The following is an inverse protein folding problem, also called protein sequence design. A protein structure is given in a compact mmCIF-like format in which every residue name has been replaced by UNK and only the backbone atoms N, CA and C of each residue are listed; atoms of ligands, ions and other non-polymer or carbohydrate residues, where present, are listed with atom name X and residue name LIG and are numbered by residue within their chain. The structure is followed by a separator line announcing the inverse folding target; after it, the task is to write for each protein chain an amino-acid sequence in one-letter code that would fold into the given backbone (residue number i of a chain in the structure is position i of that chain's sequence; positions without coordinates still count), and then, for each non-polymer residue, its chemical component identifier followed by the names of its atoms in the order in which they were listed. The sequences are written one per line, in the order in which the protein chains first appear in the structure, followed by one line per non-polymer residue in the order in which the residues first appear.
data_IF_661098387058
#
_entry.id   IF_661098387058
#
_cell.length_a   1.000
_cell.length_b   1.000
_cell.length_c   1.000
_cell.angle_alpha   90.00
_cell.angle_beta   90.00
_cell.angle_gamma   90.00
#
_symmetry.space_group_name_H-M   'P 1'
#
loop_
_entity.id
_entity.type
_entity.pdbx_description
1 polymer ?
#
# COMPACT_ATOMS: atom_id res chain seq x y z
N UNK A 1 3.11 19.09 -13.89
CA UNK A 1 2.67 20.15 -13.07
C UNK A 1 1.31 19.98 -12.45
N UNK A 2 1.12 19.27 -11.46
CA UNK A 2 -0.31 19.20 -11.45
C UNK A 2 -0.67 20.85 -10.39
N UNK A 3 -1.52 21.54 -11.21
CA UNK A 3 -1.79 22.82 -10.64
C UNK A 3 -1.79 22.84 -8.93
N UNK A 4 -2.44 24.03 -8.19
CA UNK A 4 -2.88 24.08 -6.95
C UNK A 4 -4.12 23.47 -6.69
N UNK A 5 -4.54 22.78 -5.88
CA UNK A 5 -5.68 22.36 -5.98
C UNK A 5 -6.91 23.48 -5.72
N UNK A 6 -8.33 23.28 -5.83
CA UNK A 6 -8.94 24.70 -5.99
C UNK A 6 -9.37 24.35 -4.74
N UNK A 7 -9.87 23.05 -4.47
CA UNK A 7 -10.94 23.06 -3.17
C UNK A 7 -9.73 21.75 -2.22
N UNK A 8 -10.16 21.84 -1.05
CA UNK A 8 -9.92 20.59 -0.58
C UNK A 8 -9.95 19.15 -0.76
N UNK A 9 -11.43 18.94 -1.45
CA UNK A 9 -11.70 17.75 -2.49
C UNK A 9 -11.08 17.26 -3.12
N UNK A 10 -10.31 18.19 -3.99
CA UNK A 10 -9.23 18.20 -5.45
C UNK A 10 -8.18 17.06 -4.52
N UNK A 11 -7.93 17.05 -3.42
CA UNK A 11 -6.28 16.56 -2.29
C UNK A 11 -7.10 15.00 -1.86
N UNK A 12 -8.27 15.03 -2.13
CA UNK A 12 -8.87 13.52 -1.77
C UNK A 12 -8.80 12.98 -3.30
N UNK A 13 -8.51 13.17 -3.94
CA UNK A 13 -8.56 12.59 -5.71
C UNK A 13 -7.13 12.49 -5.74
N UNK A 14 -6.41 12.77 -4.72
CA UNK A 14 -4.44 12.01 -4.78
C UNK A 14 -4.20 11.48 -3.32
N UNK A 15 -5.48 11.33 -2.69
CA UNK A 15 -5.64 10.54 -1.50
C UNK A 15 -4.71 10.89 -0.52
N UNK A 16 -4.50 12.66 -0.79
CA UNK A 16 -3.13 13.19 -0.16
C UNK A 16 -3.68 13.62 1.75
N UNK A 17 -2.74 14.12 2.09
CA UNK A 17 -2.99 14.46 3.56
C UNK A 17 -1.84 15.48 3.83
N UNK A 18 -2.39 16.16 4.55
CA UNK A 18 -2.12 18.31 4.52
C UNK A 18 -0.65 18.13 6.15
N UNK A 19 -0.24 18.41 5.10
CA UNK A 19 1.38 19.03 6.08
C UNK A 19 1.57 20.07 6.62
N UNK A 20 1.45 20.64 7.90
CA UNK A 20 1.39 22.21 7.71
C UNK A 20 2.94 22.34 8.94
N UNK A 21 3.40 23.01 8.28
CA UNK A 21 5.01 23.03 8.58
C UNK A 21 5.07 24.95 9.03
N UNK A 22 5.47 24.96 9.99
CA UNK A 22 5.85 26.42 10.55
C UNK A 22 7.22 26.71 10.42
N UNK A 23 7.68 28.23 9.77
CA UNK A 23 9.22 27.98 9.56
C UNK A 23 9.59 28.45 10.45
N UNK A 24 8.93 29.14 11.26
CA UNK A 24 9.69 30.22 12.31
C UNK A 24 10.03 28.77 14.05
N UNK A 25 8.89 28.48 14.44
CA UNK A 25 9.35 27.09 15.14
C UNK A 25 9.78 25.79 14.61
N UNK A 26 9.64 25.78 13.52
CA UNK A 26 10.16 23.90 13.26
C UNK A 26 9.02 23.43 13.64
N UNK A 27 7.51 23.34 13.68
CA UNK A 27 6.74 22.84 14.28
C UNK A 27 5.79 21.99 12.61
N UNK A 28 6.12 20.50 13.01
CA UNK A 28 5.03 20.33 11.63
C UNK A 28 3.76 19.05 12.25
N UNK A 29 3.03 19.58 11.57
CA UNK A 29 1.81 18.45 11.93
C UNK A 29 1.31 18.18 10.55
N UNK A 30 0.74 16.94 10.77
CA UNK A 30 -0.33 16.13 9.59
C UNK A 30 -1.45 15.89 9.91
N UNK A 31 -2.32 16.11 9.55
CA UNK A 31 -4.03 16.38 9.48
C UNK A 31 -4.26 15.57 8.21
N UNK A 32 -5.71 14.69 8.99
CA UNK A 32 -5.88 13.43 8.13
C UNK A 32 -7.08 14.89 7.23
N UNK A 33 -6.93 14.20 5.85
CA UNK A 33 -7.80 15.25 4.82
C UNK A 33 -9.62 15.18 5.45
N UNK A 34 -10.35 13.66 5.44
CA UNK A 34 -11.24 13.28 5.42
C UNK A 34 -11.59 13.93 7.12
N UNK A 35 -10.87 14.37 7.92
CA UNK A 35 -11.15 14.94 9.66
C UNK A 35 -10.98 15.87 9.07
N UNK A 36 -10.07 16.75 8.75
CA UNK A 36 -10.44 18.16 8.33
C UNK A 36 -11.67 18.82 7.68
N UNK A 37 -11.94 17.84 6.35
CA UNK A 37 -13.48 17.96 5.49
C UNK A 37 -14.54 18.29 6.67
N UNK A 38 -14.26 17.15 7.65
CA UNK A 38 -15.46 16.97 8.33
C UNK A 38 -15.67 18.22 9.27
N UNK A 39 -14.43 18.26 10.11
CA UNK A 39 -13.85 19.46 10.93
C UNK A 39 -14.55 20.55 10.34
N UNK A 40 -14.18 21.51 9.77
CA UNK A 40 -14.23 22.64 8.34
C UNK A 40 -15.87 22.62 8.27
N UNK A 41 -15.91 21.24 7.54
CA UNK A 41 -17.80 21.55 7.70
C UNK A 41 -19.08 21.64 8.26
N UNK A 42 -18.41 21.38 9.69
CA UNK A 42 -18.44 21.12 10.66
C UNK A 42 -19.25 22.63 11.54
N UNK A 43 -18.04 23.49 11.32
CA UNK A 43 -17.37 24.58 11.48
C UNK A 43 -18.34 26.05 10.64
N UNK A 44 -19.28 25.67 9.46
CA UNK A 44 -19.38 26.35 8.57
C UNK A 44 -18.39 26.93 8.01
N UNK A 45 -17.10 26.43 7.56
CA UNK A 45 -15.88 27.38 7.10
C UNK A 45 -15.98 26.69 5.62
N UNK A 46 -15.49 27.55 4.73
CA UNK A 46 -15.01 27.55 3.35
C UNK A 46 -13.74 26.01 3.41
N UNK A 47 -13.99 25.21 2.28
CA UNK A 47 -13.67 24.35 2.11
C UNK A 47 -12.73 24.57 0.41
N UNK A 48 -12.81 25.88 0.36
CA UNK A 48 -12.08 26.37 -0.39
C UNK A 48 -10.27 26.37 -0.10
N UNK A 49 -9.41 25.98 -1.21
CA UNK A 49 -7.79 25.74 -1.17
C UNK A 49 -7.30 27.12 -0.30
N UNK A 50 -7.51 28.07 -1.31
CA UNK A 50 -7.21 29.22 -0.69
C UNK A 50 -8.01 29.78 0.52
N UNK A 51 -8.94 29.98 0.91
CA UNK A 51 -9.81 29.92 1.95
C UNK A 51 -9.21 29.49 3.28
N UNK A 52 -8.62 27.87 3.22
CA UNK A 52 -8.05 27.13 3.86
C UNK A 52 -6.67 27.48 4.22
N UNK A 53 -5.89 28.65 3.48
CA UNK A 53 -4.81 29.12 3.34
C UNK A 53 -4.51 29.45 4.64
N UNK A 54 -5.38 30.32 4.33
CA UNK A 54 -5.73 31.83 5.17
C UNK A 54 -6.30 31.57 6.45
N UNK A 55 -6.60 30.60 7.04
CA UNK A 55 -7.25 30.23 8.30
C UNK A 55 -6.55 29.54 9.04
N UNK A 56 -5.42 29.17 8.17
CA UNK A 56 -3.54 27.91 9.26
C UNK A 56 -2.88 28.91 9.75
N UNK A 57 -2.83 29.15 10.94
CA UNK A 57 -1.74 29.73 11.47
C UNK A 57 -0.82 28.89 12.72
N UNK A 58 0.45 29.35 12.64
CA UNK A 58 0.60 28.35 14.15
C UNK A 58 0.50 29.19 15.25
N UNK A 59 0.08 28.21 15.83
CA UNK A 59 -0.70 28.17 17.62
C UNK A 59 0.40 28.75 18.70
N UNK A 60 1.73 27.95 18.32
CA UNK A 60 3.06 28.20 18.99
C UNK A 60 3.75 29.43 18.82
N UNK A 61 3.87 29.76 17.48
CA UNK A 61 4.15 31.51 17.32
C UNK A 61 3.06 32.90 17.62
N UNK A 62 2.18 32.43 18.21
CA UNK A 62 1.17 33.52 18.26
C UNK A 62 1.24 34.66 19.10
N UNK A 63 1.94 35.64 18.75
CA UNK A 63 1.73 37.04 18.56
C UNK A 63 1.83 37.08 16.93
N UNK A 64 2.49 36.69 15.90
CA UNK A 64 2.75 36.96 14.82
C UNK A 64 2.31 37.04 13.17
N UNK A 65 1.33 35.79 13.56
CA UNK A 65 0.33 35.13 12.74
C UNK A 65 1.27 34.16 11.35
N UNK A 66 2.38 34.04 11.88
CA UNK A 66 3.48 33.41 10.74
C UNK A 66 2.45 32.62 9.44
N UNK A 67 2.71 33.07 8.62
CA UNK A 67 2.35 31.72 7.48
C UNK A 67 2.65 30.40 7.61
N UNK A 68 1.83 29.69 7.64
CA UNK A 68 2.43 28.09 7.63
C UNK A 68 2.42 27.56 6.08
N UNK A 69 3.68 26.81 5.97
CA UNK A 69 3.83 26.12 5.12
C UNK A 69 3.09 25.00 4.75
N UNK A 70 2.09 24.97 3.68
CA UNK A 70 0.99 24.02 3.81
C UNK A 70 1.33 22.96 2.47
N UNK A 71 2.10 21.97 2.84
CA UNK A 71 2.13 20.49 1.28
C UNK A 71 0.99 19.38 1.80
N UNK A 72 1.07 19.20 0.31
CA UNK A 72 0.23 17.69 0.44
C UNK A 72 1.02 17.00 0.04
N UNK A 73 1.24 15.62 1.27
CA UNK A 73 1.69 14.66 1.23
C UNK A 73 0.49 13.68 0.35
N UNK A 74 0.87 13.21 -1.13
CA UNK A 74 0.35 12.53 -1.89
C UNK A 74 0.01 10.90 -0.73
N UNK A 75 -0.87 10.07 -0.92
CA UNK A 75 -1.11 8.99 -0.16
C UNK A 75 -0.56 8.72 1.39
N UNK A 76 -0.77 9.88 2.18
CA UNK A 76 -0.93 10.43 3.22
C UNK A 76 -1.51 10.00 4.46
N UNK A 77 -2.61 9.26 4.14
CA UNK A 77 -3.67 9.11 5.02
C UNK A 77 -3.60 8.10 6.08
N UNK A 78 -3.57 8.41 7.02
CA UNK A 78 -2.71 8.06 8.74
C UNK A 78 -3.86 6.31 9.01
N UNK A 79 -4.65 5.86 8.00
CA UNK A 79 -5.13 4.40 8.36
C UNK A 79 -4.44 3.22 8.59
N UNK A 80 -4.81 3.29 9.83
CA UNK A 80 -3.82 1.84 10.31
C UNK A 80 -4.45 0.84 9.47
N UNK A 81 -5.59 1.05 8.93
CA UNK A 81 -6.45 0.05 8.01
C UNK A 81 -5.38 0.01 6.33
N UNK A 82 -5.19 0.86 6.01
CA UNK A 82 -4.13 1.10 4.97
C UNK A 82 -2.77 0.78 5.13
N UNK A 83 -2.04 1.04 6.14
CA UNK A 83 -0.61 0.25 6.71
C UNK A 83 -0.81 -1.00 6.81
N UNK A 84 -1.81 -1.60 7.60
CA UNK A 84 -2.12 -2.93 7.53
C UNK A 84 -2.22 -3.36 5.84
N UNK A 85 -3.20 -2.67 5.35
CA UNK A 85 -3.15 -3.09 3.87
C UNK A 85 -2.25 -3.43 2.86
N UNK A 86 -1.54 -2.15 2.87
CA UNK A 86 0.27 -2.21 2.36
C UNK A 86 0.86 -2.91 2.50
N UNK A 87 1.12 -3.04 3.86
CA UNK A 87 1.78 -4.15 4.66
C UNK A 87 1.59 -5.89 4.03
N UNK A 88 0.61 -6.02 4.19
CA UNK A 88 -0.24 -7.51 3.61
C UNK A 88 0.01 -7.33 1.80
N UNK A 89 -0.39 -6.35 1.12
CA UNK A 89 0.09 -6.15 -0.30
C UNK A 89 1.58 -6.34 -0.40
N UNK A 90 2.69 -5.94 0.23
CA UNK A 90 4.47 -6.13 0.18
C UNK A 90 4.31 -7.29 0.60
N UNK A 91 4.00 -7.98 1.59
CA UNK A 91 4.02 -9.61 2.27
C UNK A 91 4.28 -9.92 1.19
N UNK A 92 2.37 -9.84 0.56
CA UNK A 92 2.02 -11.56 -0.85
C UNK A 92 2.81 -11.10 -2.01
N UNK A 93 3.38 -10.09 -2.24
CA UNK A 93 4.17 -9.47 -3.58
C UNK A 93 5.49 -10.01 -3.55
N UNK A 94 6.05 -9.84 -1.92
CA UNK A 94 7.36 -10.45 -1.85
C UNK A 94 7.10 -12.07 -2.12
N UNK A 95 6.43 -12.48 -1.62
CA UNK A 95 6.08 -13.95 -1.64
C UNK A 95 5.95 -14.52 -3.04
N UNK A 96 5.13 -14.08 -3.57
CA UNK A 96 4.79 -13.84 -4.96
C UNK A 96 6.06 -14.33 -5.46
N UNK A 97 7.16 -13.40 -5.69
CA UNK A 97 8.29 -13.27 -5.87
C UNK A 97 9.19 -14.22 -5.70
N UNK A 98 9.42 -14.60 -4.78
CA UNK A 98 10.26 -15.88 -3.89
C UNK A 98 9.35 -17.37 -5.02
N UNK A 99 8.11 -17.16 -4.55
CA UNK A 99 7.84 -18.62 -5.53
C UNK A 99 7.72 -18.61 -6.81
N UNK A 100 7.81 -17.21 -7.94
CA UNK A 100 8.45 -17.19 -9.18
C UNK A 100 9.77 -17.35 -9.39
N UNK A 101 10.54 -16.86 -8.43
CA UNK A 101 12.09 -17.60 -8.67
C UNK A 101 12.63 -18.43 -8.26
N UNK A 102 11.84 -19.29 -7.25
CA UNK A 102 11.39 -20.84 -7.02
C UNK A 102 10.98 -21.44 -7.99
N UNK A 103 10.22 -21.10 -9.06
CA UNK A 103 9.54 -22.17 -10.18
C UNK A 103 10.15 -21.45 -11.33
N UNK A 104 11.09 -20.57 -11.67
CA UNK A 104 11.93 -20.28 -12.65
C UNK A 104 13.48 -21.40 -12.48
N UNK A 105 13.72 -21.38 -11.28
CA UNK A 105 14.80 -22.62 -11.07
C UNK A 105 14.33 -23.99 -10.59
N UNK A 106 13.45 -24.07 -10.66
CA UNK A 106 12.82 -25.55 -9.74
C UNK A 106 13.27 -26.60 -11.00
N UNK A 107 13.88 -26.46 -12.44
CA UNK A 107 14.45 -27.45 -13.40
C UNK A 107 16.18 -27.62 -12.73
N UNK A 108 16.46 -26.55 -12.26
CA UNK A 108 17.95 -26.73 -11.86
C UNK A 108 18.30 -26.72 -10.21
N UNK A 109 17.47 -26.41 -9.78
CA UNK A 109 17.77 -26.24 -8.11
C UNK A 109 17.08 -26.82 -7.30
N UNK A 110 17.01 -27.20 -5.69
CA UNK A 110 16.10 -27.84 -5.11
C UNK A 110 15.07 -26.43 -4.31
N UNK A 111 13.91 -26.65 -5.13
CA UNK A 111 13.00 -25.49 -4.43
C UNK A 111 12.32 -25.68 -3.26
N UNK A 112 12.52 -26.79 -2.78
CA UNK A 112 11.95 -26.95 -1.50
C UNK A 112 13.11 -26.02 0.12
N UNK A 113 13.44 -25.09 -0.47
CA UNK A 113 14.19 -23.95 0.83
C UNK A 113 13.54 -23.77 1.61
N UNK A 114 13.89 -23.27 2.59
CA UNK A 114 13.31 -22.59 3.88
C UNK A 114 12.27 -21.11 3.34
N UNK A 115 13.13 -20.55 2.03
CA UNK A 115 12.30 -19.19 1.71
C UNK A 115 11.09 -19.45 0.85
N UNK A 116 11.24 -20.72 0.04
CA UNK A 116 9.81 -21.02 -0.34
C UNK A 116 8.99 -21.43 0.85
N UNK A 117 9.00 -22.36 1.77
CA UNK A 117 8.24 -22.89 2.68
C UNK A 117 7.60 -21.55 3.44
N UNK A 118 8.43 -20.31 4.09
CA UNK A 118 8.05 -19.51 4.90
C UNK A 118 7.20 -18.98 3.91
N UNK A 119 7.05 -18.53 2.51
CA UNK A 119 6.76 -17.76 1.29
C UNK A 119 4.94 -18.37 0.87
N UNK A 120 4.74 -19.60 0.95
CA UNK A 120 3.83 -20.55 1.24
C UNK A 120 3.28 -20.19 2.93
N UNK A 121 3.90 -20.42 3.75
CA UNK A 121 3.07 -19.80 5.03
C UNK A 121 2.58 -18.37 5.35
N UNK A 122 3.37 -17.51 4.74
CA UNK A 122 3.17 -15.85 4.59
C UNK A 122 1.63 -15.97 3.73
N UNK A 123 1.44 -16.88 2.58
CA UNK A 123 0.59 -16.62 1.70
C UNK A 123 -0.96 -17.17 1.96
N UNK A 124 -0.64 -18.22 3.58
CA UNK A 124 -1.84 -18.81 4.11
C UNK A 124 -2.70 -18.19 4.69
N UNK A 125 -2.94 -16.96 5.25
CA UNK A 125 -4.16 -16.50 5.66
C UNK A 125 -4.99 -15.74 4.77
N UNK A 126 -4.26 -15.32 3.31
CA UNK A 126 -4.83 -14.86 2.05
C UNK A 126 -5.38 -15.38 1.41
N UNK A 127 -5.11 -17.10 1.40
CA UNK A 127 -5.62 -17.80 0.52
C UNK A 127 -6.93 -19.03 1.40
N UNK A 128 -7.97 -18.81 1.00
CA UNK A 128 -8.94 -19.69 1.59
C UNK A 128 -8.98 -21.27 1.71
N UNK A 129 -8.29 -21.82 0.47
CA UNK A 129 -8.05 -23.37 0.39
C UNK A 129 -6.49 -23.57 0.50
N UNK A 130 -6.00 -24.48 1.25
CA UNK A 130 -4.56 -24.91 1.33
C UNK A 130 -4.07 -25.95 0.30
N UNK A 131 -5.26 -25.86 -0.74
CA UNK A 131 -4.85 -27.39 -1.16
C UNK A 131 -3.87 -26.72 -2.74
N UNK A 132 -4.33 -25.24 -3.00
CA UNK A 132 -3.14 -24.67 -3.78
C UNK A 132 -1.91 -24.26 -3.44
N UNK A 133 -1.64 -23.94 -1.79
CA UNK A 133 -0.23 -24.04 -1.34
C UNK A 133 0.40 -25.60 -1.36
N UNK A 134 -0.14 -26.87 -1.16
CA UNK A 134 0.58 -28.33 -1.09
C UNK A 134 0.27 -28.32 -2.57
N UNK A 135 -0.22 -28.03 -3.81
CA UNK A 135 -0.03 -28.43 -5.11
C UNK A 135 1.21 -27.73 -5.63
N UNK A 136 1.56 -26.51 -5.51
CA UNK A 136 2.24 -25.41 -5.59
C UNK A 136 4.18 -26.48 -4.99
N UNK A 137 3.86 -26.99 -3.66
CA UNK A 137 4.72 -27.22 -3.20
C UNK A 137 5.10 -28.65 -3.61
N UNK A 138 4.11 -29.41 -4.11
CA UNK A 138 4.14 -30.82 -4.67
C UNK A 138 4.52 -31.22 -6.54
N UNK A 139 4.42 -29.81 -7.35
CA UNK A 139 4.37 -29.46 -8.26
C UNK A 139 6.14 -29.05 -8.18
N UNK A 140 6.68 -28.16 -7.19
CA UNK A 140 7.74 -27.84 -7.27
C UNK A 140 9.30 -29.09 -7.00
N UNK A 141 8.70 -29.97 -5.76
CA UNK A 141 9.20 -31.11 -5.61
C UNK A 141 9.70 -31.88 -6.73
N UNK A 142 8.40 -31.97 -7.66
CA UNK A 142 8.49 -32.75 -8.51
C UNK A 142 8.91 -32.45 -9.60
N UNK A 143 9.19 -30.86 -10.06
CA UNK A 143 10.05 -30.37 -11.40
C UNK A 143 11.30 -30.62 -11.29
N UNK A 144 11.76 -31.35 -10.49
CA UNK A 144 13.32 -31.95 -9.78
C UNK A 144 13.06 -33.21 -10.45
N UNK A 145 12.27 -33.67 -10.67
CA UNK A 145 12.06 -35.05 -10.85
C UNK A 145 11.61 -35.23 -12.43
N UNK A 146 10.98 -34.36 -12.89
CA UNK A 146 10.45 -34.22 -13.72
C UNK A 146 10.44 -32.82 -14.73
N UNK A 147 11.42 -32.33 -15.60
CA UNK A 147 11.46 -30.94 -15.92
C UNK A 147 10.46 -30.83 -16.72
N UNK A 148 9.22 -31.16 -17.25
CA UNK A 148 8.43 -30.52 -17.85
C UNK A 148 7.06 -30.55 -17.13
N UNK A 149 7.27 -30.66 -15.57
CA UNK A 149 6.24 -30.17 -14.51
C UNK A 149 6.72 -28.96 -14.43
N UNK A 150 5.58 -28.19 -15.02
CA UNK A 150 5.28 -26.54 -14.78
C UNK A 150 5.05 -26.07 -13.95
N UNK A 151 5.45 -26.23 -13.27
CA UNK A 151 5.54 -25.35 -11.72
C UNK A 151 5.02 -23.83 -11.55
N UNK A 152 4.91 -23.11 -13.15
CA UNK A 152 4.55 -21.72 -13.51
C UNK A 152 3.04 -21.94 -13.64
N UNK A 153 2.37 -22.91 -13.86
CA UNK A 153 0.60 -23.40 -13.71
C UNK A 153 0.28 -22.84 -12.11
N UNK A 154 0.74 -23.70 -11.43
CA UNK A 154 0.34 -23.56 -9.77
C UNK A 154 0.88 -21.86 -9.29
N UNK A 155 1.50 -21.41 -9.57
CA UNK A 155 2.20 -20.01 -9.15
C UNK A 155 0.78 -19.05 -9.41
N UNK A 156 0.29 -19.23 -11.14
CA UNK A 156 -0.58 -18.70 -12.14
C UNK A 156 -1.54 -19.02 -10.51
N UNK A 157 -2.09 -19.91 -10.61
CA UNK A 157 -3.29 -20.42 -10.15
C UNK A 157 -3.97 -19.76 -8.10
N UNK A 158 -2.19 -19.10 -7.88
CA UNK A 158 -2.36 -18.58 -6.62
C UNK A 158 -2.27 -17.11 -7.03
N UNK A 159 -2.28 -16.67 -7.79
CA UNK A 159 -2.30 -15.16 -8.16
C UNK A 159 -3.76 -15.01 -8.47
N UNK A 160 -4.81 -16.09 -9.18
CA UNK A 160 -5.60 -15.58 -10.06
C UNK A 160 -6.99 -15.86 -8.62
N UNK A 161 -6.50 -16.51 -7.59
CA UNK A 161 -7.02 -16.84 -6.28
C UNK A 161 -6.92 -15.52 -5.43
N UNK A 162 -5.84 -15.02 -5.62
CA UNK A 162 -5.76 -13.91 -4.54
C UNK A 162 -6.43 -12.24 -5.31
N UNK A 163 -5.93 -12.27 -6.82
CA UNK A 163 -7.06 -11.35 -7.08
C UNK A 163 -8.35 -11.87 -7.11
N UNK A 164 -8.74 -12.77 -7.29
CA UNK A 164 -10.59 -13.37 -6.86
C UNK A 164 -11.06 -12.58 -5.62
N UNK A 165 -10.06 -12.48 -4.56
CA UNK A 165 -10.30 -12.68 -3.58
C UNK A 165 -9.91 -10.44 -3.04
N UNK A 166 -9.93 -10.03 -4.12
CA UNK A 166 -9.68 -8.51 -3.76
C UNK A 166 -8.41 -8.46 -3.29
N UNK A 167 -7.36 -9.21 -3.42
CA UNK A 167 -5.82 -8.96 -3.18
C UNK A 167 -4.96 -7.51 -4.58
N UNK A 168 -4.44 -6.95 -4.25
CA UNK A 168 -3.75 -6.16 -4.79
C UNK A 168 -2.27 -7.05 -5.08
N UNK A 169 -2.22 -7.01 -6.64
CA UNK A 169 -0.95 -7.90 -6.95
C UNK A 169 -0.30 -7.15 -8.05
N UNK A 170 0.90 -7.43 -8.09
CA UNK A 170 1.78 -6.18 -9.16
C UNK A 170 1.78 -6.78 -10.28
N UNK A 171 1.66 -5.93 -11.56
CA UNK A 171 1.97 -5.76 -12.56
C UNK A 171 2.41 -6.78 -13.19
N UNK A 172 3.26 -7.24 -12.80
CA UNK A 172 4.38 -8.52 -13.30
C UNK A 172 3.70 -9.83 -13.19
N UNK A 173 2.71 -9.95 -12.10
CA UNK A 173 2.23 -11.08 -12.13
C UNK A 173 0.78 -11.65 -12.31
N UNK A 174 0.10 -10.34 -13.27
CA UNK A 174 -1.16 -10.30 -13.82
C UNK A 174 -0.89 -11.00 -15.28
#
# INVERSE_FOLDING_TARGET
MVGQPKTLYDVRKVHGSIRLACPACGTIKVHDLEELIRERSFQRRSLDWQAFLHDVWCWNCSPERTALKVGIIPFGGNDHELRVRRADTFVINLALTVLQDAACRASQHDPATPAVRLALRVLRPFLADRTLLVRFWEEAVSARKNPANETHFAHGWIVAELLRRGHSVWADFR
#
